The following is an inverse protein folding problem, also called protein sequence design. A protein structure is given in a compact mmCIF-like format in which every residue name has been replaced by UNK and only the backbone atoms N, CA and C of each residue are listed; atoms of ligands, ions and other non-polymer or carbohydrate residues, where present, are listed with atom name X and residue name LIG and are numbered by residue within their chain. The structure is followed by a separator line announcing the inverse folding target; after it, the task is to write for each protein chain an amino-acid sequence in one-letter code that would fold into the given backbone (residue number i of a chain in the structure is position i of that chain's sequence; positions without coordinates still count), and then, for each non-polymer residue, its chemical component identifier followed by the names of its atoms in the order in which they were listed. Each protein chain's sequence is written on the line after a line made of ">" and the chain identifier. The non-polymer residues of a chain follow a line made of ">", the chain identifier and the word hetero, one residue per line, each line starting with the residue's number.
data_IF_498276138049
#
_entry.id   IF_498276138049
#
_cell.length_a   1.000
_cell.length_b   1.000
_cell.length_c   1.000
_cell.angle_alpha   90.00
_cell.angle_beta   90.00
_cell.angle_gamma   90.00
#
_symmetry.space_group_name_H-M   'P 1'
#
loop_
_entity.id
_entity.type
_entity.pdbx_description
1 polymer ?
#
# COMPACT_ATOMS: atom_id res chain seq x y z
N UNK A 1 -26.11 -26.08 -30.34
CA UNK A 1 -24.99 -25.28 -31.22
C UNK A 1 -24.88 -24.24 -30.87
N UNK A 2 -24.02 -23.24 -29.99
CA UNK A 2 -22.50 -24.16 -29.58
C UNK A 2 -22.22 -23.47 -28.45
N UNK A 3 -21.19 -24.14 -27.54
CA UNK A 3 -20.42 -23.87 -26.09
C UNK A 3 -19.16 -23.72 -27.04
N UNK A 4 -18.76 -22.44 -26.57
CA UNK A 4 -17.74 -21.84 -26.62
C UNK A 4 -16.57 -22.00 -25.43
N UNK A 5 -15.68 -22.99 -25.23
CA UNK A 5 -14.67 -23.47 -24.03
C UNK A 5 -13.77 -22.24 -23.94
N UNK A 6 -13.39 -21.33 -22.53
CA UNK A 6 -12.14 -20.88 -22.47
C UNK A 6 -11.36 -21.90 -22.32
N UNK A 7 -10.09 -21.96 -22.62
CA UNK A 7 -9.03 -23.24 -22.75
C UNK A 7 -8.17 -22.57 -20.96
N UNK A 8 -7.77 -23.37 -20.55
CA UNK A 8 -7.54 -23.10 -18.89
C UNK A 8 -5.58 -22.68 -19.90
N UNK A 9 -5.48 -21.73 -19.51
CA UNK A 9 -3.75 -21.57 -19.89
C UNK A 9 -2.54 -22.21 -19.18
N UNK A 10 -3.04 -23.36 -18.38
CA UNK A 10 -2.35 -25.00 -17.57
C UNK A 10 -2.26 -25.62 -18.75
N UNK A 11 -3.31 -25.53 -19.84
CA UNK A 11 -2.70 -26.83 -20.58
C UNK A 11 -2.02 -26.31 -21.36
N UNK A 12 -2.25 -24.88 -22.20
CA UNK A 12 -1.32 -24.22 -23.27
C UNK A 12 0.22 -24.23 -22.63
N UNK A 13 0.46 -24.68 -21.68
CA UNK A 13 2.19 -24.55 -21.22
C UNK A 13 2.59 -25.94 -21.11
N UNK A 14 1.56 -27.35 -20.64
CA UNK A 14 2.42 -28.27 -21.00
C UNK A 14 2.35 -28.84 -22.20
N UNK A 15 1.65 -28.31 -23.46
CA UNK A 15 2.06 -28.87 -24.95
C UNK A 15 3.34 -27.80 -25.72
N UNK A 16 4.11 -27.14 -24.92
CA UNK A 16 5.37 -26.72 -25.44
C UNK A 16 6.46 -27.12 -25.18
N UNK A 17 6.36 -28.18 -24.34
CA UNK A 17 7.93 -28.74 -24.07
C UNK A 17 8.09 -29.87 -24.85
N UNK A 18 9.20 -30.43 -25.74
CA UNK A 18 9.24 -31.31 -26.87
C UNK A 18 10.42 -32.17 -25.92
N UNK A 19 10.40 -33.68 -25.23
CA UNK A 19 11.71 -34.61 -25.02
C UNK A 19 12.35 -34.23 -23.64
N UNK A 20 11.98 -34.82 -22.79
CA UNK A 20 12.49 -35.95 -22.09
C UNK A 20 11.71 -36.55 -20.84
N UNK A 21 11.61 -37.90 -21.23
CA UNK A 21 11.01 -38.99 -20.81
C UNK A 21 10.80 -39.83 -21.38
N UNK A 22 11.53 -40.78 -21.74
CA UNK A 22 11.65 -42.24 -22.15
C UNK A 22 12.97 -43.20 -21.76
N UNK A 23 12.67 -43.81 -20.50
CA UNK A 23 13.31 -44.95 -20.64
C UNK A 23 12.29 -45.95 -19.06
N UNK A 24 12.27 -47.15 -19.61
CA UNK A 24 11.32 -47.88 -19.13
C UNK A 24 12.05 -49.22 -19.18
N UNK A 25 12.05 -49.46 -17.76
CA UNK A 25 12.08 -50.72 -17.34
C UNK A 25 12.82 -51.92 -18.13
N UNK A 26 13.92 -52.37 -17.52
CA UNK A 26 13.93 -53.88 -18.64
C UNK A 26 14.77 -54.78 -17.42
N UNK A 27 14.22 -55.67 -16.60
CA UNK A 27 14.32 -56.91 -16.56
C UNK A 27 14.64 -57.75 -17.70
N UNK A 28 15.63 -58.73 -18.01
CA UNK A 28 15.38 -60.23 -17.16
C UNK A 28 17.50 -60.21 -17.95
N UNK A 29 17.75 -60.75 -16.41
CA UNK A 29 19.48 -62.11 -16.52
C UNK A 29 20.68 -62.77 -16.55
N UNK A 30 21.08 -62.76 -16.01
CA UNK A 30 21.96 -64.02 -15.82
C UNK A 30 23.75 -63.74 -16.51
N UNK A 31 25.05 -63.80 -15.96
CA UNK A 31 25.51 -64.82 -15.19
C UNK A 31 26.83 -64.02 -14.75
N UNK A 32 27.08 -64.92 -13.33
CA UNK A 32 28.67 -64.74 -12.65
C UNK A 32 29.34 -64.03 -11.77
N UNK A 33 29.58 -64.10 -10.52
CA UNK A 33 30.57 -64.58 -9.86
C UNK A 33 31.50 -63.09 -9.34
N UNK A 34 31.45 -62.55 -8.30
CA UNK A 34 32.22 -62.28 -7.19
C UNK A 34 31.74 -61.49 -6.03
N UNK A 35 32.18 -62.06 -4.73
CA UNK A 35 32.29 -62.32 -3.38
C UNK A 35 32.00 -61.16 -2.73
N UNK A 36 31.07 -61.18 -1.56
CA UNK A 36 30.48 -59.93 -0.83
C UNK A 36 31.28 -59.35 -0.50
N UNK A 37 31.29 -57.88 0.06
CA UNK A 37 31.62 -56.85 0.92
C UNK A 37 31.00 -56.25 1.73
N UNK A 38 30.32 -56.64 3.07
CA UNK A 38 29.77 -55.90 4.36
C UNK A 38 30.03 -54.70 4.17
N UNK A 39 29.01 -53.98 3.51
CA UNK A 39 29.00 -52.00 4.50
C UNK A 39 27.98 -52.47 4.71
N UNK A 40 28.43 -51.52 6.33
CA UNK A 40 27.71 -51.48 7.25
C UNK A 40 26.33 -50.57 7.09
N UNK A 41 24.99 -51.32 7.29
CA UNK A 41 24.10 -50.39 7.24
C UNK A 41 24.22 -49.41 8.37
N UNK A 42 24.65 -47.99 8.54
CA UNK A 42 24.29 -46.94 9.17
C UNK A 42 22.92 -46.48 9.48
N UNK A 43 22.31 -46.80 10.07
CA UNK A 43 20.91 -46.24 10.23
C UNK A 43 20.99 -45.14 11.00
N UNK A 44 20.69 -43.55 10.17
CA UNK A 44 21.00 -42.47 10.74
C UNK A 44 18.99 -42.23 11.20
N UNK A 45 18.47 -42.63 11.70
CA UNK A 45 17.53 -42.15 12.43
C UNK A 45 17.58 -41.19 13.09
N UNK A 46 16.33 -39.99 13.07
CA UNK A 46 16.61 -39.37 13.85
C UNK A 46 17.45 -38.05 13.96
N UNK A 47 16.89 -36.83 13.04
CA UNK A 47 17.25 -35.79 13.15
C UNK A 47 15.55 -34.97 12.06
N UNK A 48 14.69 -35.29 12.23
CA UNK A 48 13.63 -34.78 11.93
C UNK A 48 12.37 -33.94 12.69
N UNK A 49 13.41 -33.16 13.47
CA UNK A 49 12.85 -32.49 14.78
C UNK A 49 12.80 -31.11 14.82
N UNK A 50 11.71 -30.03 15.09
CA UNK A 50 11.52 -28.99 15.54
C UNK A 50 12.00 -27.56 15.34
N UNK A 51 12.24 -27.10 13.91
CA UNK A 51 12.02 -26.09 13.36
C UNK A 51 10.43 -25.50 12.82
N UNK A 52 9.58 -26.26 12.24
CA UNK A 52 8.27 -25.56 11.66
C UNK A 52 7.15 -24.77 12.87
N UNK A 53 7.46 -25.37 13.84
CA UNK A 53 5.91 -24.96 14.99
C UNK A 53 6.44 -23.70 15.24
N UNK A 54 7.32 -23.30 16.13
CA UNK A 54 8.17 -22.08 16.69
C UNK A 54 7.54 -20.93 15.29
N UNK A 55 7.83 -20.97 14.24
CA UNK A 55 7.14 -20.31 13.03
C UNK A 55 6.01 -20.05 13.04
N UNK A 56 5.19 -21.12 13.16
CA UNK A 56 3.94 -20.72 13.24
C UNK A 56 3.26 -20.58 14.35
N UNK A 57 3.53 -20.81 15.57
CA UNK A 57 3.20 -20.28 17.02
C UNK A 57 3.31 -18.72 16.99
N UNK A 58 4.57 -18.40 16.40
CA UNK A 58 5.20 -16.73 16.40
C UNK A 58 3.99 -16.50 15.90
N UNK A 59 3.78 -16.61 14.16
CA UNK A 59 2.61 -16.32 13.45
C UNK A 59 1.71 -16.04 14.29
N UNK A 60 0.69 -17.01 14.80
CA UNK A 60 -0.28 -17.33 15.29
C UNK A 60 -0.66 -16.06 16.94
N UNK A 61 0.81 -16.24 17.46
CA UNK A 61 0.76 -14.69 18.55
C UNK A 61 0.37 -13.80 17.83
N UNK A 62 1.30 -13.32 16.75
CA UNK A 62 1.13 -12.28 15.95
C UNK A 62 -0.05 -11.89 16.12
N UNK A 63 -0.94 -12.68 14.89
CA UNK A 63 -2.37 -12.35 14.26
C UNK A 63 -2.94 -12.82 16.00
N UNK A 64 -2.81 -12.85 17.00
CA UNK A 64 -3.50 -12.85 18.57
C UNK A 64 -3.34 -11.14 18.51
N UNK A 65 -2.69 -10.85 18.60
CA UNK A 65 -2.11 -9.36 18.87
C UNK A 65 -2.99 -8.08 17.81
N UNK A 66 -2.81 -8.57 16.27
CA UNK A 66 -3.76 -8.17 15.88
C UNK A 66 -4.85 -7.71 16.28
N UNK A 67 -6.14 -9.52 16.11
CA UNK A 67 -7.29 -8.96 16.74
C UNK A 67 -7.87 -8.28 18.00
N UNK A 68 -6.96 -8.65 18.78
CA UNK A 68 -6.84 -7.96 20.22
C UNK A 68 -7.35 -6.47 19.90
N UNK A 69 -6.59 -5.84 19.27
CA UNK A 69 -6.44 -4.22 18.75
C UNK A 69 -7.40 -3.97 17.72
N UNK A 70 -8.18 -4.66 17.40
CA UNK A 70 -8.98 -4.88 16.49
C UNK A 70 -10.57 -4.78 16.86
N UNK A 71 -11.59 -3.65 16.51
CA UNK A 71 -13.30 -3.88 16.53
C UNK A 71 -13.66 -3.96 15.39
N UNK A 72 -14.54 -4.57 15.13
CA UNK A 72 -15.65 -4.24 14.39
C UNK A 72 -17.24 -4.31 14.74
N UNK A 73 -17.94 -3.79 14.47
CA UNK A 73 -19.33 -3.21 14.68
C UNK A 73 -19.72 -3.34 13.23
N UNK A 74 -21.25 -3.70 12.81
CA UNK A 74 -22.77 -3.66 12.12
C UNK A 74 -23.75 -2.37 12.64
N UNK A 75 -23.10 -1.49 12.10
CA UNK A 75 -24.03 -0.06 12.48
C UNK A 75 -24.98 0.09 10.86
N UNK A 76 -24.52 0.51 9.98
CA UNK A 76 -25.28 0.70 8.78
C UNK A 76 -26.53 -0.50 8.48
N UNK A 77 -27.53 0.14 8.26
CA UNK A 77 -28.41 -0.96 7.38
C UNK A 77 -27.63 -0.82 5.96
N UNK A 78 -28.36 -2.17 5.22
CA UNK A 78 -28.65 -2.08 3.67
C UNK A 78 -29.05 -0.84 3.20
N UNK A 79 -30.08 0.09 3.58
CA UNK A 79 -30.76 0.79 3.16
C UNK A 79 -29.71 2.11 3.53
N UNK A 80 -28.80 2.45 4.55
CA UNK A 80 -28.35 3.56 4.78
C UNK A 80 -27.14 3.14 3.91
N UNK A 81 -26.30 1.96 3.97
CA UNK A 81 -25.64 2.01 2.62
C UNK A 81 -25.74 2.65 1.37
N UNK A 82 -26.99 1.79 1.26
CA UNK A 82 -27.19 2.63 -0.65
C UNK A 82 -27.34 3.76 -0.16
N UNK A 83 -28.03 5.23 0.90
CA UNK A 83 -28.16 6.38 0.53
C UNK A 83 -26.53 6.80 0.93
N UNK A 84 -25.86 6.51 1.57
CA UNK A 84 -24.31 6.97 1.39
C UNK A 84 -23.90 6.42 0.05
N UNK A 85 -24.02 5.31 -0.59
CA UNK A 85 -22.98 4.75 -1.67
C UNK A 85 -23.59 6.19 -2.85
N UNK A 86 -24.60 6.40 -2.67
CA UNK A 86 -25.33 7.75 -3.52
C UNK A 86 -24.84 8.97 -3.25
N UNK A 87 -24.41 8.97 -2.41
CA UNK A 87 -23.39 9.93 -1.89
C UNK A 87 -21.96 10.09 -2.41
N UNK A 88 -21.03 8.69 -2.14
CA UNK A 88 -20.01 8.81 -3.11
C UNK A 88 -20.26 8.81 -4.16
N UNK A 89 -21.45 8.18 -4.89
CA UNK A 89 -21.19 8.52 -6.45
C UNK A 89 -21.31 10.25 -6.77
N UNK A 90 -21.83 10.68 -6.12
CA UNK A 90 -22.19 12.53 -6.58
C UNK A 90 -20.99 12.93 -6.18
N UNK A 91 -19.87 12.34 -5.13
CA UNK A 91 -18.68 12.71 -4.71
C UNK A 91 -17.79 12.65 -5.85
N UNK A 92 -17.91 11.30 -7.17
CA UNK A 92 -16.94 10.89 -7.91
C UNK A 92 -17.26 11.78 -9.16
N UNK A 93 -18.48 12.00 -9.46
CA UNK A 93 -19.25 12.81 -10.03
C UNK A 93 -18.41 14.22 -10.50
N UNK A 94 -18.85 15.06 -9.12
CA UNK A 94 -18.37 16.52 -9.11
C UNK A 94 -16.93 16.09 -8.93
N UNK A 95 -16.15 15.32 -8.56
CA UNK A 95 -14.85 15.13 -8.90
C UNK A 95 -14.20 15.27 -10.40
N UNK A 96 -15.27 14.23 -11.41
CA UNK A 96 -14.98 14.19 -12.63
C UNK A 96 -14.90 15.49 -13.07
N UNK A 97 -16.26 16.37 -12.81
CA UNK A 97 -16.61 17.85 -13.66
C UNK A 97 -15.22 18.62 -12.45
N UNK A 98 -14.65 18.57 -12.08
CA UNK A 98 -13.32 19.42 -11.78
C UNK A 98 -13.96 20.13 -10.83
N UNK A 99 -15.10 19.91 -9.75
CA UNK A 99 -15.55 20.91 -8.84
C UNK A 99 -14.57 20.88 -7.52
N UNK A 100 -13.83 20.12 -7.36
CA UNK A 100 -12.99 20.21 -6.04
C UNK A 100 -12.12 20.76 -5.92
N UNK A 101 -11.45 20.94 -5.30
CA UNK A 101 -9.70 22.15 -4.84
C UNK A 101 -8.62 20.67 -5.36
N UNK A 102 -7.53 21.23 -5.93
CA UNK A 102 -6.74 20.14 -6.47
C UNK A 102 -6.15 18.73 -5.84
N UNK A 103 -5.76 19.54 -4.58
CA UNK A 103 -5.05 18.14 -3.52
C UNK A 103 -6.77 17.38 -2.78
N UNK A 104 -7.27 17.77 -2.92
CA UNK A 104 -9.06 17.10 -2.79
C UNK A 104 -9.11 15.57 -3.54
N UNK A 105 -8.61 15.77 -4.83
CA UNK A 105 -8.67 14.50 -5.36
C UNK A 105 -6.87 13.61 -5.77
N UNK A 106 -7.31 12.46 -5.69
CA UNK A 106 -6.02 11.77 -6.03
C UNK A 106 -6.25 10.74 -6.99
N UNK A 107 -6.08 10.79 -8.33
CA UNK A 107 -6.38 9.23 -9.18
C UNK A 107 -5.20 8.19 -9.09
N UNK A 108 -5.40 7.37 -9.55
CA UNK A 108 -4.53 6.49 -9.44
C UNK A 108 -5.52 5.36 -10.49
N UNK A 109 -5.13 4.39 -11.17
CA UNK A 109 -4.89 3.36 -12.18
C UNK A 109 -6.72 2.59 -12.12
N UNK A 110 -6.79 2.68 -10.81
CA UNK A 110 -7.80 1.56 -9.92
C UNK A 110 -7.85 1.71 -9.00
N UNK A 111 -7.59 2.95 -8.46
CA UNK A 111 -8.16 3.69 -6.93
C UNK A 111 -8.05 5.12 -7.32
N UNK A 112 -8.98 5.92 -6.71
CA UNK A 112 -9.52 7.02 -6.65
C UNK A 112 -8.96 7.27 -4.79
N UNK A 113 -8.50 8.59 -4.54
CA UNK A 113 -8.97 8.79 -2.91
C UNK A 113 -9.24 10.32 -3.20
N UNK A 114 -10.30 10.60 -2.16
CA UNK A 114 -10.70 12.04 -2.03
C UNK A 114 -10.77 12.22 -0.38
N UNK A 115 -9.77 13.36 -0.15
CA UNK A 115 -9.79 14.06 0.68
C UNK A 115 -10.66 15.25 0.92
N UNK A 116 -11.19 14.96 2.29
CA UNK A 116 -11.83 16.26 2.89
C UNK A 116 -11.17 16.69 4.51
N UNK A 117 -11.83 17.45 4.36
CA UNK A 117 -10.82 18.48 5.96
C UNK A 117 -9.95 18.49 6.39
N UNK A 118 -9.06 17.55 6.05
CA UNK A 118 -7.43 17.13 5.90
C UNK A 118 -6.77 16.80 4.82
N UNK A 119 -5.85 16.77 3.92
CA UNK A 119 -5.15 16.28 3.45
C UNK A 119 -3.16 16.19 3.73
N UNK A 120 -2.94 14.85 3.61
CA UNK A 120 -1.55 14.88 3.32
C UNK A 120 -0.81 14.18 2.09
N UNK A 121 0.41 14.96 2.22
CA UNK A 121 1.66 14.27 1.17
C UNK A 121 1.82 12.89 1.00
N UNK A 122 1.81 12.23 -0.02
CA UNK A 122 2.02 11.00 0.55
C UNK A 122 3.39 10.71 -0.78
N UNK A 123 4.80 9.88 -0.56
CA UNK A 123 5.02 8.91 -1.37
C UNK A 123 6.16 9.72 -2.37
N UNK A 124 5.45 9.99 -3.32
CA UNK A 124 6.16 10.87 -4.94
C UNK A 124 5.90 12.49 -4.63
N UNK A 125 5.11 13.05 -3.63
CA UNK A 125 5.35 14.44 -3.21
C UNK A 125 6.34 14.93 -2.65
N UNK A 126 7.32 13.81 -2.15
CA UNK A 126 8.06 13.96 -0.86
C UNK A 126 9.74 14.44 -1.95
N UNK A 127 10.47 15.59 -1.72
CA UNK A 127 11.83 15.30 -1.89
C UNK A 127 12.72 14.33 -1.51
N UNK A 128 12.55 13.98 -0.37
CA UNK A 128 13.32 12.80 0.53
C UNK A 128 11.84 12.19 0.75
N UNK A 129 12.02 10.57 -0.28
CA UNK A 129 11.18 9.19 -0.08
C UNK A 129 11.87 8.77 1.34
N UNK A 130 10.53 8.27 1.85
CA UNK A 130 10.34 7.53 3.14
C UNK A 130 9.35 7.57 4.38
N UNK A 131 8.89 6.57 5.07
CA UNK A 131 7.94 7.02 6.27
C UNK A 131 8.68 7.78 6.82
N UNK A 132 7.66 8.86 7.32
CA UNK A 132 7.96 10.27 8.68
C UNK A 132 7.96 11.10 8.30
N UNK A 133 7.77 11.24 6.37
CA UNK A 133 8.23 12.40 5.84
C UNK A 133 6.78 12.93 5.38
N UNK A 134 5.62 12.53 5.42
CA UNK A 134 4.34 12.83 5.39
C UNK A 134 4.28 14.16 5.90
N UNK A 135 3.37 15.35 5.24
CA UNK A 135 3.52 16.43 5.85
C UNK A 135 1.75 16.88 5.59
N UNK A 136 0.64 17.30 6.67
CA UNK A 136 -0.63 18.22 6.42
C UNK A 136 -0.06 19.21 5.24
N UNK A 137 -0.81 19.46 3.59
CA UNK A 137 -0.99 20.29 3.04
C UNK A 137 -1.12 21.78 3.93
N UNK A 138 -1.34 22.88 3.55
CA UNK A 138 -1.89 23.79 3.80
C UNK A 138 -3.32 23.67 4.26
N UNK A 139 -4.05 24.45 5.16
CA UNK A 139 -5.37 24.55 5.71
C UNK A 139 -6.04 25.46 4.38
N UNK A 140 -6.60 24.86 3.72
CA UNK A 140 -7.70 24.99 3.29
C UNK A 140 -7.64 24.32 1.41
N UNK A 141 -6.26 23.95 1.77
CA UNK A 141 -5.95 23.36 0.20
C UNK A 141 -6.75 22.15 -0.50
N UNK A 142 -7.42 21.21 0.63
CA UNK A 142 -8.49 20.21 0.69
C UNK A 142 -9.76 20.52 0.66
N UNK A 143 -10.26 20.56 0.28
CA UNK A 143 -12.13 20.70 0.54
C UNK A 143 -12.60 20.44 1.98
N UNK A 144 -13.90 21.07 2.15
CA UNK A 144 -14.25 20.36 4.06
C UNK A 144 -14.66 19.63 3.96
N UNK A 145 -15.31 18.53 4.85
CA UNK A 145 -15.96 17.52 4.97
C UNK A 145 -17.44 17.56 4.91
N UNK A 146 -17.93 17.06 3.83
CA UNK A 146 -19.27 17.23 2.99
C UNK A 146 -20.21 16.99 4.02
N UNK A 147 -21.16 18.05 4.28
CA UNK A 147 -22.21 17.74 5.18
C UNK A 147 -22.61 16.58 5.25
N UNK A 148 -23.26 15.44 4.43
CA UNK A 148 -23.47 13.68 4.73
C UNK A 148 -23.03 13.16 5.19
N UNK A 149 -21.34 13.53 5.47
CA UNK A 149 -20.30 12.54 5.98
C UNK A 149 -21.09 13.20 7.39
N UNK A 150 -20.92 14.28 7.67
CA UNK A 150 -21.14 14.73 9.00
C UNK A 150 -22.56 13.66 9.83
N UNK A 151 -23.81 14.10 8.94
CA UNK A 151 -24.96 13.52 9.32
C UNK A 151 -25.27 12.13 9.25
N UNK A 152 -24.66 11.53 7.98
CA UNK A 152 -24.88 10.25 7.89
C UNK A 152 -23.66 9.09 8.33
N UNK A 153 -22.69 9.63 8.87
CA UNK A 153 -21.49 8.75 8.79
C UNK A 153 -21.10 9.05 10.19
N UNK A 154 -20.55 10.68 10.60
CA UNK A 154 -19.53 10.56 11.86
C UNK A 154 -21.12 10.58 12.77
N UNK A 155 -22.18 10.94 12.68
CA UNK A 155 -23.05 11.01 13.94
C UNK A 155 -23.39 9.72 14.38
N UNK A 156 -23.58 8.76 13.42
CA UNK A 156 -23.96 7.18 13.33
C UNK A 156 -22.95 6.67 14.54
N UNK A 157 -21.53 6.83 14.18
CA UNK A 157 -20.24 6.73 15.08
C UNK A 157 -20.65 7.22 16.39
N UNK A 158 -20.81 7.99 16.53
CA UNK A 158 -20.76 8.96 17.52
C UNK A 158 -21.74 8.22 18.60
N UNK A 159 -22.93 8.08 18.02
CA UNK A 159 -24.42 7.76 18.83
C UNK A 159 -24.16 6.49 19.18
N UNK A 160 -23.57 5.76 18.64
CA UNK A 160 -23.08 3.99 18.78
C UNK A 160 -21.63 4.18 19.45
N UNK A 161 -21.46 4.84 20.47
CA UNK A 161 -20.28 4.85 20.95
C UNK A 161 -18.74 4.78 20.29
N UNK A 162 -19.24 4.65 19.16
CA UNK A 162 -17.50 4.79 18.35
C UNK A 162 -16.57 5.02 18.90
N UNK A 163 -16.25 6.68 18.25
CA UNK A 163 -15.74 8.02 18.82
C UNK A 163 -16.41 8.91 19.31
N UNK A 164 -15.85 9.54 19.86
CA UNK A 164 -15.98 10.59 20.73
C UNK A 164 -16.70 12.21 19.77
N UNK A 165 -17.21 12.63 20.16
CA UNK A 165 -17.68 13.88 19.12
C UNK A 165 -16.92 15.05 18.68
N UNK A 166 -16.80 15.59 17.94
CA UNK A 166 -15.66 16.63 17.69
C UNK A 166 -14.33 15.86 17.25
N UNK A 167 -13.97 14.61 17.45
CA UNK A 167 -12.76 13.23 17.24
C UNK A 167 -12.72 14.19 15.55
N UNK A 168 -12.99 13.51 14.75
CA UNK A 168 -13.10 13.38 13.19
C UNK A 168 -12.97 14.93 12.64
N UNK A 169 -11.53 15.26 12.15
CA UNK A 169 -11.31 16.53 11.17
C UNK A 169 -10.68 15.73 9.72
N UNK A 170 -10.42 14.61 9.96
CA UNK A 170 -9.90 14.07 8.43
C UNK A 170 -11.21 13.02 7.96
N UNK A 171 -11.45 12.91 7.10
CA UNK A 171 -12.15 12.36 6.22
C UNK A 171 -11.62 11.86 4.80
N UNK A 172 -11.52 10.97 4.41
CA UNK A 172 -11.19 10.08 3.27
C UNK A 172 -11.90 9.21 2.99
N UNK A 173 -12.52 9.12 1.26
CA UNK A 173 -12.94 8.05 0.41
C UNK A 173 -12.29 7.66 -0.16
N UNK A 174 -11.59 6.30 -0.08
CA UNK A 174 -11.13 5.50 -1.02
C UNK A 174 -12.50 4.68 -2.08
N UNK A 175 -12.26 4.83 -3.35
CA UNK A 175 -12.90 4.25 -4.44
C UNK A 175 -12.18 3.58 -4.99
N UNK A 176 -12.44 2.36 -5.23
CA UNK A 176 -11.92 1.14 -5.90
C UNK A 176 -12.29 0.32 -6.85
N UNK A 177 -11.92 0.69 -7.93
CA UNK A 177 -12.00 -0.38 -9.11
C UNK A 177 -11.74 -1.89 -9.11
N UNK A 178 -12.68 -2.68 -9.60
CA UNK A 178 -11.98 -4.49 -9.73
C UNK A 178 -10.51 -4.79 -9.89
N UNK A 179 -10.19 -5.30 -9.16
CA UNK A 179 -8.50 -5.68 -9.05
C UNK A 179 -7.44 -4.28 -8.27
N UNK A 180 -8.43 -3.45 -8.08
CA UNK A 180 -7.96 -2.06 -6.82
C UNK A 180 -7.35 -2.99 -5.81
N UNK A 181 -6.34 -1.94 -5.21
CA UNK A 181 -4.97 -2.36 -4.39
C UNK A 181 -4.73 -1.28 -3.60
N UNK A 182 -4.05 -1.69 -1.98
CA UNK A 182 -3.62 -0.89 -1.38
C UNK A 182 -1.88 -1.52 -0.64
N UNK A 183 -1.16 -1.26 -1.03
CA UNK A 183 0.02 -1.67 -0.65
C UNK A 183 0.28 -1.49 0.47
N UNK A 184 1.39 -2.64 1.29
CA UNK A 184 1.14 -2.48 2.47
C UNK A 184 1.81 -1.56 3.10
N UNK A 185 0.89 -0.83 4.25
CA UNK A 185 1.30 0.96 4.48
C UNK A 185 0.96 0.52 6.47
N UNK A 186 1.70 1.51 7.09
CA UNK A 186 1.27 1.60 8.45
C UNK A 186 0.16 3.58 7.63
N UNK A 187 -0.68 3.79 9.21
CA UNK A 187 -1.33 4.93 8.73
C UNK A 187 -0.18 5.76 9.52
N UNK A 188 -0.03 7.05 9.00
CA UNK A 188 1.22 7.99 9.49
C UNK A 188 0.75 8.73 11.29
N UNK A 189 2.03 7.53 12.10
CA UNK A 189 1.81 7.59 13.59
C UNK A 189 1.67 9.64 14.06
N UNK A 190 2.82 10.20 12.99
CA UNK A 190 3.16 11.76 13.17
C UNK A 190 1.93 12.78 12.88
N UNK A 191 0.95 12.09 12.06
CA UNK A 191 0.39 12.56 10.96
C UNK A 191 -1.14 12.54 11.96
N UNK A 192 -1.76 11.30 12.33
CA UNK A 192 -2.79 10.99 12.61
C UNK A 192 -3.13 10.37 14.53
N UNK A 193 -4.12 10.62 15.25
CA UNK A 193 -4.59 10.39 16.09
C UNK A 193 -5.06 8.82 16.29
N UNK A 194 -4.94 7.91 16.73
CA UNK A 194 -5.86 7.02 17.24
C UNK A 194 -7.00 7.33 17.92
N UNK A 195 -8.21 6.11 17.69
CA UNK A 195 -8.27 5.13 16.56
C UNK A 195 -8.48 5.19 15.40
N UNK A 196 -7.88 4.38 14.43
CA UNK A 196 -8.53 4.69 13.07
C UNK A 196 -9.66 3.95 12.32
N UNK A 197 -10.84 4.60 11.80
CA UNK A 197 -11.97 4.36 11.84
C UNK A 197 -11.81 3.96 10.69
N UNK A 198 -13.08 2.93 10.03
CA UNK A 198 -13.64 2.79 8.59
C UNK A 198 -14.54 2.40 8.57
N UNK A 199 -15.49 2.99 7.40
CA UNK A 199 -16.44 2.13 7.34
C UNK A 199 -16.42 1.83 5.42
N UNK A 200 -16.82 0.51 5.31
CA UNK A 200 -17.27 0.05 4.03
C UNK A 200 -18.21 -0.23 3.01
N UNK A 201 -18.34 -0.15 1.77
CA UNK A 201 -19.48 0.09 1.10
C UNK A 201 -19.22 0.12 -0.12
N UNK A 202 -20.22 -0.60 -1.39
CA UNK A 202 -20.59 -0.99 -2.22
C UNK A 202 -20.73 -2.63 -2.13
N UNK A 203 -19.15 -3.65 -1.76
CA UNK A 203 -19.21 -4.78 -1.70
C UNK A 203 -18.32 -5.59 -0.28
N UNK A 204 -18.05 -6.55 -0.24
CA UNK A 204 -17.56 -7.13 0.85
C UNK A 204 -16.03 -7.33 -0.01
N UNK A 205 -15.02 -7.35 0.96
CA UNK A 205 -13.53 -7.60 1.00
C UNK A 205 -12.91 -7.78 1.95
N UNK A 206 -11.65 -7.78 2.04
CA UNK A 206 -10.63 -8.10 3.26
C UNK A 206 -9.49 -7.21 3.28
N UNK A 207 -9.32 -7.01 4.84
CA UNK A 207 -8.57 -5.76 5.32
C UNK A 207 -6.84 -7.13 5.71
N UNK A 208 -5.77 -7.00 4.63
CA UNK A 208 -4.84 -7.88 5.10
C UNK A 208 -3.74 -7.28 6.11
N UNK A 209 -3.01 -8.01 7.24
CA UNK A 209 -2.08 -7.86 7.92
C UNK A 209 -0.94 -8.55 7.44
N UNK A 210 0.35 -7.91 7.98
CA UNK A 210 1.58 -8.14 7.39
C UNK A 210 1.76 -8.85 6.58
N UNK A 211 1.54 -8.16 5.15
CA UNK A 211 1.46 -8.13 3.77
C UNK A 211 2.66 -7.68 3.35
N UNK A 212 3.83 -8.95 2.95
CA UNK A 212 4.62 -8.00 2.20
C UNK A 212 4.34 -7.92 0.64
N UNK A 213 4.81 -6.61 -0.21
CA UNK A 213 4.54 -6.67 -1.64
C UNK A 213 5.67 -6.73 -2.05
N UNK A 214 5.92 -7.66 -3.13
CA UNK A 214 6.97 -7.72 -4.20
C UNK A 214 6.77 -7.42 -5.39
N UNK A 215 7.44 -6.45 -6.40
CA UNK A 215 7.19 -5.94 -7.46
C UNK A 215 7.99 -6.27 -8.66
N UNK A 216 7.58 -6.99 -9.81
CA UNK A 216 7.69 -7.69 -11.15
C UNK A 216 7.92 -9.30 -11.04
N UNK A 217 7.31 -9.78 -10.77
CA UNK A 217 5.96 -9.48 -10.83
C UNK A 217 5.04 -9.10 -9.70
N UNK A 218 3.91 -8.07 -9.57
CA UNK A 218 3.32 -8.01 -8.43
C UNK A 218 2.74 -9.46 -7.32
N UNK A 219 2.99 -9.55 -6.46
CA UNK A 219 3.26 -10.62 -5.45
C UNK A 219 2.75 -10.19 -3.89
N UNK A 220 2.18 -11.28 -3.50
CA UNK A 220 1.52 -10.78 -2.06
C UNK A 220 1.81 -11.80 -0.92
N UNK A 221 2.84 -11.28 -0.12
CA UNK A 221 2.85 -12.43 0.79
C UNK A 221 1.61 -12.91 1.37
N UNK A 222 1.52 -14.24 2.03
CA UNK A 222 0.76 -14.94 3.09
C UNK A 222 0.74 -13.28 4.35
N UNK A 223 -1.00 -13.02 4.63
CA UNK A 223 -1.08 -11.86 5.33
C UNK A 223 -1.01 -12.53 6.96
N UNK A 224 -0.42 -12.38 8.61
CA UNK A 224 -0.26 -12.71 9.35
C UNK A 224 -1.55 -12.67 9.86
N UNK A 225 -2.59 -12.03 9.10
CA UNK A 225 -4.02 -12.00 10.05
C UNK A 225 -5.29 -11.33 8.42
N UNK A 226 -6.01 -11.74 8.64
CA UNK A 226 -6.66 -11.48 7.62
C UNK A 226 -8.37 -11.28 8.00
N UNK A 227 -8.95 -9.80 8.02
CA UNK A 227 -9.85 -9.20 8.30
C UNK A 227 -11.11 -9.01 7.05
N UNK A 228 -12.13 -9.91 7.62
CA UNK A 228 -13.39 -9.81 6.30
C UNK A 228 -13.78 -8.43 6.80
N UNK A 229 -13.95 -7.40 6.16
CA UNK A 229 -14.45 -6.16 5.99
C UNK A 229 -15.68 -6.32 4.73
N UNK A 230 -17.42 -6.17 5.80
CA UNK A 230 -18.54 -6.48 4.45
C UNK A 230 -18.70 -4.58 4.78
N UNK A 231 -19.51 -4.94 3.18
CA UNK A 231 -20.41 -3.54 3.23
C UNK A 231 -21.25 -3.11 4.44
N UNK A 232 -21.27 -2.30 4.74
CA UNK A 232 -21.90 -1.59 5.97
C UNK A 232 -21.05 -1.97 7.57
N UNK A 233 -19.91 -2.70 7.27
CA UNK A 233 -19.30 -2.79 8.32
C UNK A 233 -18.23 -1.48 8.89
N UNK A 234 -18.16 -1.27 10.36
CA UNK A 234 -17.13 -0.38 10.69
C UNK A 234 -16.22 -1.01 11.47
N UNK A 235 -15.09 -0.59 11.04
CA UNK A 235 -13.73 -1.01 11.51
C UNK A 235 -13.07 -0.63 12.35
N UNK A 236 -12.68 -0.83 13.86
CA UNK A 236 -11.77 0.56 14.56
C UNK A 236 -10.58 -0.33 14.41
N UNK A 237 -9.37 0.53 14.16
CA UNK A 237 -7.73 0.08 14.50
C UNK A 237 -7.43 0.72 15.64
N UNK A 238 -6.90 0.42 16.30
CA UNK A 238 -5.79 0.85 17.66
C UNK A 238 -4.84 0.05 17.69
N UNK A 239 -3.92 0.57 18.92
CA UNK A 239 -2.93 -0.26 19.79
C UNK A 239 -1.80 -1.04 18.12
N UNK A 240 -1.56 -2.42 18.56
CA UNK A 240 -1.12 -3.54 17.47
C UNK A 240 -0.86 -2.96 16.29
N UNK A 241 -2.88 -3.32 15.82
CA UNK A 241 -3.14 -3.15 14.78
C UNK A 241 -3.03 -2.22 13.64
N UNK A 242 -2.56 -0.80 14.51
CA UNK A 242 -2.69 0.53 13.92
C UNK A 242 -1.57 0.51 13.72
N UNK A 243 -0.39 0.39 14.57
CA UNK A 243 1.12 1.22 14.97
C UNK A 243 1.89 0.19 14.35
N UNK A 244 2.10 -0.83 14.77
CA UNK A 244 2.79 -1.81 14.56
C UNK A 244 3.06 -2.98 13.26
N UNK A 245 2.17 -2.94 13.41
CA UNK A 245 1.85 -3.70 11.83
C UNK A 245 0.89 -3.01 10.58
N UNK A 246 1.78 -4.03 9.05
CA UNK A 246 1.69 -2.94 8.16
C UNK A 246 0.11 -3.39 7.95
N UNK A 247 -0.76 -2.75 7.25
CA UNK A 247 -2.65 -3.44 6.55
C UNK A 247 -2.08 -2.86 4.63
N UNK A 248 -2.61 -4.20 4.30
CA UNK A 248 -2.95 -3.73 3.05
C UNK A 248 -4.28 -4.31 2.52
N UNK A 249 -4.68 -3.74 0.94
CA UNK A 249 -5.80 -4.98 0.75
C UNK A 249 -5.50 -5.66 -0.77
N UNK A 250 -5.16 -7.04 -0.97
CA UNK A 250 -4.95 -7.35 -2.18
C UNK A 250 -5.75 -7.04 -3.31
N UNK A 251 -5.04 -7.03 -4.95
CA UNK A 251 -6.19 -7.15 -5.38
C UNK A 251 -7.13 -8.39 -5.96
N UNK A 252 -6.58 -9.53 -5.67
CA UNK A 252 -7.89 -10.67 -5.82
C UNK A 252 -9.08 -10.57 -4.57
N UNK A 253 -8.51 -9.50 -3.09
CA UNK A 253 -10.11 -9.15 -2.46
C UNK A 253 -10.98 -8.27 -2.88
N UNK A 254 -10.47 -7.70 -4.10
CA UNK A 254 -11.08 -6.67 -4.99
C UNK A 254 -12.21 -7.43 -6.07
N UNK A 255 -13.01 -7.55 -6.32
CA UNK A 255 -13.86 -8.75 -6.96
C UNK A 255 -14.39 -7.89 -7.66
N UNK A 256 -15.27 -6.48 -7.13
CA UNK A 256 -16.14 -5.92 -7.62
C UNK A 256 -15.65 -4.20 -6.85
N UNK A 257 -16.78 -3.32 -7.69
CA UNK A 257 -16.28 -1.73 -7.09
C UNK A 257 -16.50 -1.87 -5.21
N UNK A 258 -16.08 -1.39 -4.98
CA UNK A 258 -15.63 -0.80 -3.50
C UNK A 258 -15.08 0.11 -2.74
N UNK A 259 -16.26 0.71 -2.02
CA UNK A 259 -15.41 2.12 -1.35
C UNK A 259 -15.05 1.84 0.16
N UNK A 260 -14.29 2.68 0.90
CA UNK A 260 -14.34 2.82 2.15
C UNK A 260 -14.32 4.64 2.40
N UNK A 261 -14.71 5.00 3.38
CA UNK A 261 -14.88 6.05 3.87
C UNK A 261 -13.51 5.65 5.23
N UNK A 262 -12.64 6.52 5.80
CA UNK A 262 -11.88 6.67 6.62
C UNK A 262 -12.08 7.43 6.73
N UNK A 263 -11.81 7.65 8.68
CA UNK A 263 -12.02 9.01 9.80
C UNK A 263 -11.27 9.01 10.89
N UNK A 264 -10.84 10.07 10.38
CA UNK A 264 -8.97 10.19 11.95
C UNK A 264 -9.63 11.41 12.06
N UNK A 265 -8.38 11.74 13.25
CA UNK A 265 -8.01 12.65 14.28
C UNK A 265 -6.74 13.19 13.63
N UNK A 266 -6.59 14.23 12.98
CA UNK A 266 -4.95 14.44 12.75
C UNK A 266 -4.28 15.32 13.85
N UNK A 267 -3.20 15.01 14.43
CA UNK A 267 -2.42 15.15 15.56
C UNK A 267 -2.32 16.89 15.60
N UNK A 268 -2.13 17.35 16.66
CA UNK A 268 -1.99 19.47 16.61
C UNK A 268 -1.02 19.39 16.33
N UNK A 269 0.36 18.57 16.55
CA UNK A 269 1.60 18.62 16.76
C UNK A 269 1.77 18.40 14.74
N UNK A 270 1.17 18.39 14.04
CA UNK A 270 1.32 16.68 12.66
C UNK A 270 1.74 18.09 11.56
N UNK A 271 3.39 17.59 11.42
CA UNK A 271 3.78 18.35 10.43
C UNK A 271 3.15 18.86 9.56
N UNK A 272 3.02 20.25 8.74
CA UNK A 272 2.29 20.81 7.70
C UNK A 272 3.31 21.68 6.92
N UNK A 273 2.92 21.47 5.50
CA UNK A 273 3.72 22.25 4.45
C UNK A 273 3.66 23.65 4.86
N UNK A 274 5.08 24.09 4.29
CA UNK A 274 5.22 25.44 4.83
C UNK A 274 5.14 26.09 6.12
N UNK A 275 5.02 25.40 6.82
CA UNK A 275 4.93 25.89 8.77
C UNK A 275 6.74 26.38 9.33
N UNK A 276 7.62 25.67 8.53
CA UNK A 276 9.29 26.14 8.76
C UNK A 276 9.72 27.54 7.92
N UNK A 277 9.01 28.14 7.59
CA UNK A 277 9.23 29.82 7.49
C UNK A 277 8.72 30.77 8.80
N UNK A 278 7.95 30.19 9.84
CA UNK A 278 7.68 31.13 11.16
C UNK A 278 8.45 30.95 12.11
N UNK A 279 9.33 29.49 12.05
CA UNK A 279 10.12 29.50 13.24
C UNK A 279 11.57 29.93 12.65
N UNK A 280 12.21 30.05 11.46
CA UNK A 280 13.31 30.81 10.81
C UNK A 280 12.77 32.17 10.56
N UNK A 281 11.77 32.77 11.07
CA UNK A 281 11.77 34.28 10.80
C UNK A 281 11.93 34.65 12.34
N UNK A 282 11.58 34.23 13.23
CA UNK A 282 11.64 34.13 14.77
C UNK A 282 12.87 34.24 15.76
N UNK A 283 13.85 33.78 14.86
CA UNK A 283 15.17 33.77 15.08
C UNK A 283 15.99 34.77 14.49
N UNK A 284 15.88 35.10 13.74
CA UNK A 284 16.48 36.12 12.91
C UNK A 284 16.24 37.99 13.01
N UNK A 285 15.57 37.76 14.74
CA UNK A 285 15.63 39.13 15.19
C UNK A 285 17.32 39.81 15.86
N UNK A 286 17.70 40.44 14.95
CA UNK A 286 19.27 41.07 15.50
C UNK A 286 20.06 41.26 16.69
N UNK A 287 21.46 40.47 16.20
CA UNK A 287 22.32 40.38 17.56
C UNK A 287 22.74 42.07 18.05
N UNK A 288 22.39 42.45 18.57
CA UNK A 288 22.94 44.00 19.23
C UNK A 288 24.54 44.02 19.57
N UNK A 289 24.85 45.47 19.28
CA UNK A 289 26.79 46.01 18.89
C UNK A 289 27.32 45.09 20.12
N UNK A 290 28.64 44.64 19.42
CA UNK A 290 29.69 44.25 19.84
C UNK A 290 30.32 44.89 21.15
N UNK A 291 31.01 43.87 22.40
CA UNK A 291 32.05 44.29 22.77
C UNK A 291 33.27 43.16 22.70
N UNK A 292 34.60 43.89 22.58
CA UNK A 292 35.56 43.30 22.53
C UNK A 292 36.60 42.79 23.54
N UNK A 293 37.20 41.78 23.53
CA UNK A 293 37.75 41.65 24.88
C UNK A 293 38.84 40.50 24.09
N UNK A 294 40.23 40.85 23.57
CA UNK A 294 41.23 39.58 23.65
C UNK A 294 41.32 38.80 24.27
N UNK A 295 41.94 37.25 23.75
CA UNK A 295 42.96 36.66 23.80
C UNK A 295 43.21 35.37 23.43
N UNK A 296 44.32 35.15 22.81
CA UNK A 296 45.00 34.23 22.51
C UNK A 296 44.68 32.69 23.43
N UNK A 297 44.68 31.91 22.58
CA UNK A 297 45.63 30.27 22.40
C UNK A 297 45.46 29.38 21.05
N UNK A 298 46.60 28.51 20.62
CA UNK A 298 46.79 27.77 19.24
C UNK A 298 46.08 27.64 19.18
N UNK A 299 45.86 26.90 18.04
CA UNK A 299 45.58 25.74 17.08
C UNK A 299 47.11 25.32 16.74
N UNK A 300 47.01 23.55 17.28
CA UNK A 300 47.70 22.57 17.06
C UNK A 300 47.22 21.63 15.56
N UNK A 301 48.17 22.41 14.94
CA UNK A 301 47.47 21.81 13.39
C UNK A 301 48.66 20.06 12.50
N UNK A 302 48.55 19.30 13.79
CA UNK A 302 49.22 18.00 13.25
C UNK A 302 48.15 16.68 13.94
N UNK A 303 47.25 16.30 13.40
CA UNK A 303 46.75 14.74 13.78
C UNK A 303 46.00 14.66 12.81
N UNK A 304 46.66 14.21 11.40
CA UNK A 304 46.62 13.11 9.96
C UNK A 304 47.35 11.90 10.64
N UNK A 305 46.83 10.85 9.99
CA UNK A 305 47.67 9.78 9.42
C UNK A 305 48.41 8.96 9.80
N UNK A 306 47.41 7.71 10.42
CA UNK A 306 47.82 6.61 9.96
C UNK A 306 46.62 5.92 9.45
N UNK A 307 46.92 5.07 8.06
CA UNK A 307 46.81 4.76 6.67
C UNK A 307 46.69 3.06 6.64
N UNK A 308 46.06 2.49 5.77
CA UNK A 308 45.23 2.04 4.85
C UNK A 308 45.14 0.54 4.36
N UNK A 309 44.58 -0.04 3.16
CA UNK A 309 43.04 0.34 2.57
C UNK A 309 42.65 -0.99 2.10
N UNK A 310 41.47 -0.75 1.01
CA UNK A 310 40.56 -1.63 0.18
C UNK A 310 40.12 -3.17 0.55
N UNK A 311 38.97 -2.97 -0.20
CA UNK A 311 38.82 -3.26 -1.35
C UNK A 311 37.32 -2.81 -1.93
N UNK A 312 37.24 -2.11 -3.10
CA UNK A 312 36.07 -2.15 -3.97
C UNK A 312 35.21 -2.90 -4.55
N UNK A 313 34.19 -2.62 -5.01
CA UNK A 313 33.40 -3.10 -6.57
C UNK A 313 32.00 -3.34 -5.97
N UNK A 314 31.11 -2.77 -7.17
CA UNK A 314 31.09 -2.10 -8.26
C UNK A 314 29.40 -1.22 -8.54
N UNK A 315 29.11 -1.06 -8.77
CA UNK A 315 27.78 0.46 -8.81
C UNK A 315 26.52 -0.01 -9.56
N UNK A 316 25.66 -0.56 -9.48
CA UNK A 316 24.05 -0.97 -10.31
C UNK A 316 22.64 0.06 -9.39
N UNK A 317 22.81 1.39 -9.13
CA UNK A 317 21.56 1.46 -8.78
C UNK A 317 21.35 2.57 -9.55
N UNK A 318 22.35 2.95 -10.82
CA UNK A 318 22.46 4.21 -11.61
C UNK A 318 22.07 3.83 -12.79
N UNK A 319 20.68 2.76 -13.12
CA UNK A 319 20.63 2.67 -14.13
C UNK A 319 18.51 2.16 -13.79
N UNK A 320 17.61 3.21 -13.26
CA UNK A 320 16.38 3.40 -13.22
C UNK A 320 16.06 4.61 -13.50
N UNK A 321 16.82 5.56 -13.87
CA UNK A 321 16.31 6.62 -14.20
C UNK A 321 16.38 7.35 -15.35
N UNK A 322 17.15 6.61 -16.62
CA UNK A 322 17.41 6.94 -18.20
C UNK A 322 16.24 6.19 -19.25
N UNK A 323 15.55 4.98 -18.26
CA UNK A 323 14.56 4.65 -19.50
C UNK A 323 13.19 4.53 -18.89
N UNK A 324 12.86 4.82 -18.28
CA UNK A 324 11.36 5.70 -17.53
C UNK A 324 11.07 6.53 -18.58
N UNK A 325 11.99 7.58 -18.95
CA UNK A 325 11.66 8.59 -19.81
C UNK A 325 11.51 8.07 -21.48
N UNK A 326 11.45 6.61 -22.12
CA UNK A 326 11.25 5.95 -23.32
C UNK A 326 10.11 5.48 -23.11
N UNK A 327 9.27 5.09 -22.01
CA UNK A 327 8.41 3.88 -21.81
C UNK A 327 7.51 5.12 -21.98
N UNK A 328 7.89 6.34 -21.69
CA UNK A 328 6.69 7.62 -21.42
C UNK A 328 6.38 8.30 -22.75
N UNK A 329 7.84 8.55 -23.64
CA UNK A 329 7.63 7.99 -25.12
C UNK A 329 6.82 7.24 -26.16
N UNK A 330 7.27 6.05 -25.71
CA UNK A 330 6.33 5.10 -26.56
C UNK A 330 4.83 5.18 -25.95
N UNK A 331 4.26 5.34 -24.96
CA UNK A 331 3.18 5.32 -24.94
C UNK A 331 2.32 6.85 -25.24
N UNK A 332 3.17 8.14 -25.72
CA UNK A 332 2.18 9.33 -26.33
C UNK A 332 2.43 8.91 -28.00
N UNK A 333 2.95 8.16 -28.55
CA UNK A 333 2.95 7.64 -29.84
C UNK A 333 1.33 6.79 -30.02
N UNK A 334 1.41 6.18 -28.91
CA UNK A 334 0.50 5.35 -29.08
C UNK A 334 -1.57 6.00 -28.76
N UNK A 335 -1.49 7.14 -28.80
CA UNK A 335 -2.37 8.06 -28.74
C UNK A 335 -2.77 8.71 -30.27
N UNK A 336 -2.01 9.21 -30.49
CA UNK A 336 -1.90 9.55 -32.34
C UNK A 336 -2.42 8.10 -33.35
N UNK A 337 -1.86 7.34 -32.80
CA UNK A 337 -2.74 5.59 -33.69
C UNK A 337 -3.85 5.61 -33.34
N UNK A 338 -4.04 5.56 -31.82
CA UNK A 338 -5.95 5.77 -31.82
C UNK A 338 -6.75 7.00 -32.67
N UNK A 339 -6.55 8.26 -32.28
CA UNK A 339 -7.20 9.26 -33.35
C UNK A 339 -6.93 8.90 -34.75
N UNK A 340 -5.88 8.23 -35.34
CA UNK A 340 -5.88 7.86 -37.10
C UNK A 340 -7.01 6.90 -37.01
N UNK A 341 -7.03 5.73 -36.00
CA UNK A 341 -8.32 5.07 -36.72
C UNK A 341 -9.74 4.92 -36.65
N UNK A 342 -9.59 5.94 -35.20
CA UNK A 342 -10.98 6.74 -35.31
C UNK A 342 -11.71 7.41 -36.28
N UNK A 343 -10.40 7.74 -37.33
CA UNK A 343 -10.90 8.93 -38.88
C UNK A 343 -11.21 7.74 -39.59
N UNK A 344 -10.31 6.48 -39.51
CA UNK A 344 -10.49 5.80 -40.56
C UNK A 344 -11.77 4.75 -40.63
N UNK A 345 -12.72 4.62 -39.94
CA UNK A 345 -13.86 4.11 -39.55
C UNK A 345 -15.05 5.24 -39.59
N UNK A 346 -14.45 6.30 -40.35
CA UNK A 346 -15.87 7.67 -40.59
C UNK A 346 -15.63 7.85 -42.04
N UNK A 347 -14.87 6.89 -42.97
CA UNK A 347 -14.82 7.60 -44.42
C UNK A 347 -15.29 6.36 -45.13
N UNK A 348 -15.67 5.20 -44.72
CA UNK A 348 -16.42 3.98 -45.71
C UNK A 348 -17.97 3.79 -45.39
N UNK A 349 -18.34 4.61 -45.16
CA UNK A 349 -19.75 4.06 -45.78
C UNK A 349 -20.86 5.35 -46.58
N UNK A 350 -20.33 5.42 -47.89
CA UNK A 350 -20.74 6.65 -48.80
C UNK A 350 -20.04 5.33 -50.40
N UNK A 351 -20.84 4.07 -50.58
CA UNK A 351 -20.95 3.68 -52.04
C UNK A 351 -21.54 2.42 -52.16
#
# INVERSE_FOLDING_TARGET
>A
MAASGYSDLREKLKSMTPHRDDYENKCVDETSNGKPRKRKHRESDDDEYEHSDDSTDLREQEARRVRSSIQQKTIFTPEECALIEKKIDEVVAQADAGLYREHTVDRAPLRNKYFFGEGYTYGAQLEKRGPGQERLYRKGEVDEIPSWVHELVIKRLVTNGVIPEGFVNSAVINDYQPGGCIVSHVDPLHIFDRPIVSVSFFSDSALCFGCRFQFKPIRVSEPVFVLPVRRGSVTVLSGYAADDITHCIRPQDIKERRAVIILRKTRPDAPRLGSDSSLRASLAQKPGRLKAKRSHRKADPDAAHRYPPARANTPEVFMVQTKLRKVRLAFKNSAQVFHLMRNWSKCNWKT
#
